data_IF_745176115916
#
_entry.id   IF_745176115916
#
_cell.length_a   1.000
_cell.length_b   1.000
_cell.length_c   1.000
_cell.angle_alpha   90.00
_cell.angle_beta   90.00
_cell.angle_gamma   90.00
#
_symmetry.space_group_name_H-M   'P 1'
#
loop_
_entity.id
_entity.type
_entity.pdbx_description
1 polymer ?
#
# COMPACT_ATOMS: atom_id res chain seq x y z
N UNK A 1 13.71 -2.42 -8.48
CA UNK A 1 13.80 -1.22 -9.53
C UNK A 1 15.21 -1.28 -9.93
N UNK A 2 14.96 -0.40 -11.39
CA UNK A 2 16.43 0.16 -11.65
C UNK A 2 16.98 1.34 -10.56
N UNK A 3 17.32 1.78 -9.52
CA UNK A 3 17.99 2.88 -9.18
C UNK A 3 19.07 3.05 -9.19
N UNK A 4 19.57 4.53 -9.11
CA UNK A 4 20.85 4.87 -9.17
C UNK A 4 21.20 4.41 -8.15
N UNK A 5 22.48 4.18 -8.02
CA UNK A 5 23.15 3.90 -6.78
C UNK A 5 22.82 4.99 -5.15
N UNK A 6 23.43 6.05 -5.81
CA UNK A 6 23.13 7.16 -4.29
C UNK A 6 21.55 7.22 -3.97
N UNK A 7 20.07 6.91 -5.36
CA UNK A 7 19.24 6.77 -4.53
C UNK A 7 18.87 5.76 -3.87
N UNK A 8 19.25 4.73 -4.38
CA UNK A 8 19.14 3.07 -3.77
C UNK A 8 19.46 3.21 -2.17
N UNK A 9 21.21 3.53 -2.20
CA UNK A 9 21.55 3.26 -0.69
C UNK A 9 21.43 4.33 0.20
N UNK A 10 20.55 5.10 -0.31
CA UNK A 10 19.88 6.35 0.89
C UNK A 10 18.87 5.98 1.11
N UNK A 11 17.96 4.85 -0.08
CA UNK A 11 16.48 4.69 0.14
C UNK A 11 16.70 3.18 1.17
N UNK A 12 17.54 2.37 1.20
CA UNK A 12 18.09 1.61 2.25
C UNK A 12 18.40 2.15 3.25
N UNK A 13 19.25 2.97 3.76
CA UNK A 13 19.21 3.84 4.66
C UNK A 13 18.04 3.95 5.57
N UNK A 14 17.25 4.51 5.01
CA UNK A 14 15.67 5.23 5.21
C UNK A 14 14.88 4.20 5.89
N UNK A 15 14.94 2.70 4.96
CA UNK A 15 14.38 1.43 5.33
C UNK A 15 14.51 0.76 6.34
N UNK A 16 15.78 1.01 6.74
CA UNK A 16 16.51 0.49 8.38
C UNK A 16 16.26 1.52 9.00
N UNK A 17 16.45 2.68 9.38
CA UNK A 17 16.23 3.70 10.19
C UNK A 17 14.53 3.48 10.78
N UNK A 18 13.44 3.41 9.41
CA UNK A 18 12.13 3.38 9.30
C UNK A 18 11.85 1.80 10.54
N UNK A 19 12.49 1.11 9.89
CA UNK A 19 12.74 -0.51 10.87
C UNK A 19 12.79 -0.79 12.32
N UNK A 20 14.02 0.75 12.45
CA UNK A 20 14.31 0.91 13.90
C UNK A 20 13.45 1.59 14.37
N UNK A 21 12.98 2.61 14.25
CA UNK A 21 11.47 2.96 14.82
C UNK A 21 10.73 2.34 14.97
N UNK A 22 9.78 1.49 14.09
CA UNK A 22 9.17 0.75 14.79
C UNK A 22 9.56 -0.31 15.80
N UNK A 23 10.33 -1.03 15.76
CA UNK A 23 11.12 -2.11 16.77
C UNK A 23 11.29 -1.56 17.88
N UNK A 24 11.63 -0.34 18.07
CA UNK A 24 11.49 0.75 18.97
C UNK A 24 10.37 1.03 19.78
N UNK A 25 9.60 0.96 18.61
CA UNK A 25 8.00 1.62 19.18
C UNK A 25 7.12 0.32 19.99
N UNK A 26 7.62 -0.45 19.25
CA UNK A 26 7.39 -1.75 19.94
C UNK A 26 8.13 -2.02 21.57
N UNK A 27 9.45 -1.52 21.53
CA UNK A 27 9.71 -1.87 22.88
C UNK A 27 9.43 -0.79 23.79
N UNK A 28 8.91 0.35 23.46
CA UNK A 28 8.51 1.47 23.98
C UNK A 28 6.89 1.03 24.41
N UNK A 29 5.94 0.32 23.32
CA UNK A 29 4.39 0.31 24.11
C UNK A 29 4.68 -1.02 25.38
N UNK A 30 5.51 -2.01 25.48
CA UNK A 30 5.80 -2.92 26.27
C UNK A 30 6.51 -2.12 27.17
N UNK A 31 7.52 -1.48 27.56
CA UNK A 31 8.50 -1.29 28.33
C UNK A 31 8.08 0.21 29.15
N UNK A 32 7.16 0.85 28.34
CA UNK A 32 6.83 2.29 29.08
C UNK A 32 8.05 3.33 28.97
N UNK A 33 9.24 3.04 28.61
CA UNK A 33 10.32 3.53 29.24
C UNK A 33 10.77 4.80 28.18
N UNK A 34 11.08 5.44 28.95
CA UNK A 34 10.98 7.26 28.57
C UNK A 34 12.14 7.76 27.90
N UNK A 35 13.41 6.54 28.17
CA UNK A 35 14.62 6.59 27.28
C UNK A 35 13.98 6.28 26.04
N UNK A 36 13.73 5.10 25.92
CA UNK A 36 13.10 4.84 24.29
C UNK A 36 12.23 5.54 23.31
N UNK A 37 11.29 6.22 24.44
CA UNK A 37 10.34 7.23 23.65
C UNK A 37 11.15 8.41 23.15
N UNK A 38 12.20 8.97 24.36
CA UNK A 38 13.18 9.95 23.46
C UNK A 38 13.94 9.81 22.41
N UNK A 39 14.54 8.32 22.38
CA UNK A 39 15.28 8.17 21.17
C UNK A 39 14.45 8.49 19.84
N UNK A 40 13.60 7.28 19.91
CA UNK A 40 12.37 7.82 19.00
C UNK A 40 12.22 9.46 18.82
N UNK A 41 11.76 10.13 19.39
CA UNK A 41 11.87 11.64 19.04
C UNK A 41 12.52 12.14 17.88
N UNK A 42 13.80 12.01 18.89
CA UNK A 42 15.33 12.72 18.66
C UNK A 42 15.87 11.97 17.15
N UNK A 43 15.15 11.27 16.73
CA UNK A 43 15.32 10.80 15.22
C UNK A 43 14.73 11.43 14.01
N UNK A 44 13.21 12.55 14.64
CA UNK A 44 12.49 12.36 13.78
C UNK A 44 13.15 13.26 12.77
N UNK A 45 14.31 14.37 12.75
CA UNK A 45 15.19 14.87 11.71
C UNK A 45 15.64 14.39 10.80
N UNK A 46 16.00 12.87 11.40
CA UNK A 46 17.01 11.97 10.68
C UNK A 46 16.09 11.35 9.17
N UNK A 47 15.41 10.63 9.76
CA UNK A 47 14.24 9.54 8.63
C UNK A 47 13.59 11.52 7.38
N UNK A 48 13.49 12.49 8.34
CA UNK A 48 13.09 13.47 6.89
C UNK A 48 14.13 13.95 6.15
N UNK A 49 15.79 13.69 6.64
CA UNK A 49 16.76 14.24 5.71
C UNK A 49 17.22 13.38 4.92
N UNK A 50 17.03 12.12 5.25
CA UNK A 50 16.67 10.83 4.50
C UNK A 50 15.92 11.42 2.91
N UNK A 51 14.68 11.43 3.59
CA UNK A 51 13.73 11.48 2.84
C UNK A 51 14.02 12.33 1.33
N UNK A 52 14.53 13.98 1.72
CA UNK A 52 14.72 14.88 0.99
C UNK A 52 15.96 14.83 0.65
N UNK A 53 17.32 13.68 0.82
CA UNK A 53 18.54 13.62 -0.16
C UNK A 53 17.87 12.25 -0.74
N UNK A 54 16.51 11.94 -0.88
CA UNK A 54 16.39 10.60 -1.99
C UNK A 54 15.34 11.99 -2.93
N UNK A 55 15.21 12.61 -2.56
CA UNK A 55 14.03 14.00 -3.30
C UNK A 55 15.19 14.73 -4.60
N UNK A 56 16.04 15.29 -3.46
CA UNK A 56 16.89 15.89 -4.12
C UNK A 56 17.79 15.22 -5.11
N UNK A 57 18.56 13.59 -4.70
CA UNK A 57 19.00 12.70 -5.40
C UNK A 57 18.11 13.06 -6.69
N UNK A 58 16.71 12.42 -6.71
CA UNK A 58 16.21 12.12 -8.02
C UNK A 58 15.65 13.51 -9.11
N UNK A 59 15.94 14.45 -8.40
CA UNK A 59 15.39 15.61 -9.27
C UNK A 59 16.50 16.14 -10.05
N UNK A 60 18.00 16.29 -9.42
CA UNK A 60 19.11 15.85 -9.91
C UNK A 60 19.64 15.17 -10.76
N UNK A 61 19.18 13.77 -10.70
CA UNK A 61 19.25 12.71 -11.78
C UNK A 61 18.23 12.87 -13.00
N UNK A 62 16.95 13.15 -12.94
CA UNK A 62 16.03 14.27 -14.12
C UNK A 62 16.48 15.12 -14.46
N UNK A 63 17.39 16.23 -13.93
CA UNK A 63 17.78 17.78 -14.79
C UNK A 63 18.77 16.99 -15.34
N UNK A 64 20.15 16.45 -14.55
CA UNK A 64 21.28 15.86 -15.49
C UNK A 64 21.02 14.71 -16.70
N UNK A 65 19.91 13.85 -17.04
CA UNK A 65 19.39 12.88 -17.79
C UNK A 65 19.75 12.82 -18.95
N UNK A 66 20.06 12.30 -19.81
CA UNK A 66 18.90 12.12 -21.37
C UNK A 66 17.95 11.43 -21.13
N UNK A 67 16.76 11.68 -22.02
CA UNK A 67 15.62 11.07 -21.48
C UNK A 67 15.57 9.61 -21.67
N UNK A 68 16.32 9.09 -22.54
CA UNK A 68 16.67 7.69 -22.82
C UNK A 68 17.02 6.91 -21.41
N UNK A 69 17.94 7.07 -21.42
CA UNK A 69 18.77 6.24 -20.00
C UNK A 69 18.05 6.69 -18.75
N UNK A 70 17.10 7.44 -18.28
CA UNK A 70 16.64 7.53 -17.59
C UNK A 70 15.17 6.61 -16.82
N UNK A 71 15.20 5.72 -16.07
CA UNK A 71 14.41 4.89 -15.64
C UNK A 71 13.22 5.82 -14.68
N UNK A 72 12.41 6.86 -15.24
CA UNK A 72 11.76 7.48 -14.21
C UNK A 72 10.06 7.04 -13.59
N UNK A 73 9.80 5.86 -14.03
CA UNK A 73 9.41 4.91 -12.64
C UNK A 73 9.54 4.95 -11.93
N UNK A 74 10.88 4.07 -11.85
CA UNK A 74 12.06 4.03 -10.74
C UNK A 74 12.21 5.04 -10.29
N UNK A 75 12.40 6.01 -10.71
CA UNK A 75 12.80 7.27 -9.67
C UNK A 75 12.11 8.02 -8.95
N UNK A 76 10.09 8.19 -9.70
CA UNK A 76 9.00 8.23 -8.93
C UNK A 76 8.44 7.64 -7.57
N UNK A 77 8.79 6.25 -8.11
CA UNK A 77 8.33 5.67 -6.94
C UNK A 77 9.56 5.33 -5.72
N UNK A 78 11.21 5.66 -6.13
CA UNK A 78 11.86 6.36 -5.04
C UNK A 78 11.16 7.29 -4.56
N UNK A 79 10.80 8.89 -4.85
CA UNK A 79 10.57 9.57 -3.86
C UNK A 79 9.10 9.32 -3.24
N UNK A 80 8.16 8.54 -3.80
CA UNK A 80 7.10 8.56 -3.30
C UNK A 80 7.18 7.57 -2.08
N UNK A 81 7.95 6.06 -2.26
CA UNK A 81 8.52 5.45 -1.43
C UNK A 81 9.35 5.92 0.01
N UNK A 82 9.99 6.93 -0.53
CA UNK A 82 10.57 7.33 0.59
C UNK A 82 9.91 8.33 1.60
N UNK A 83 8.44 9.16 0.96
CA UNK A 83 7.96 9.80 1.57
C UNK A 83 6.71 8.90 2.57
N UNK A 84 6.64 7.88 2.68
CA UNK A 84 5.31 6.92 2.51
C UNK A 84 6.57 6.15 4.15
N UNK A 85 8.08 5.69 3.93
CA UNK A 85 8.44 5.43 4.70
C UNK A 85 8.80 6.27 6.06
N UNK A 86 8.83 7.31 5.55
CA UNK A 86 8.88 9.16 6.91
C UNK A 86 7.43 9.41 7.20
N UNK A 87 6.41 8.60 6.40
CA UNK A 87 5.35 8.72 7.02
C UNK A 87 5.06 7.89 8.30
N UNK A 88 5.54 6.66 8.01
CA UNK A 88 5.70 5.37 9.48
C UNK A 88 6.47 5.92 10.12
N UNK A 89 7.59 6.95 9.93
CA UNK A 89 8.12 7.27 11.20
C UNK A 89 7.28 8.18 12.02
N UNK A 90 6.87 9.13 11.62
CA UNK A 90 5.95 10.30 11.93
C UNK A 90 4.57 9.52 13.11
N UNK A 91 3.67 8.20 11.95
CA UNK A 91 2.85 7.65 12.83
C UNK A 91 3.60 7.22 14.63
N UNK A 92 5.21 6.61 13.93
CA UNK A 92 5.51 6.24 15.26
C UNK A 92 5.87 7.49 16.13
N UNK A 93 6.11 8.83 15.94
CA UNK A 93 6.14 9.76 16.84
C UNK A 93 4.69 10.05 17.43
N UNK A 94 3.90 9.94 16.90
CA UNK A 94 1.82 10.03 16.88
C UNK A 94 2.33 8.96 18.15
N UNK A 95 2.46 7.98 18.24
CA UNK A 95 1.84 6.75 19.10
C UNK A 95 3.00 7.34 20.54
N UNK A 96 3.97 7.30 20.25
CA UNK A 96 5.15 8.16 21.66
C UNK A 96 4.18 9.06 22.04
N UNK A 97 3.69 10.11 21.22
CA UNK A 97 2.55 11.57 21.57
C UNK A 97 1.41 10.52 22.65
N UNK A 98 0.71 9.97 22.07
CA UNK A 98 -0.66 9.00 22.61
C UNK A 98 0.16 8.34 24.06
N UNK A 99 0.94 7.46 23.88
CA UNK A 99 1.91 6.83 25.02
C UNK A 99 1.99 7.67 26.45
N UNK A 100 2.20 9.07 26.11
CA UNK A 100 2.64 10.10 26.94
C UNK A 100 1.14 10.16 27.88
N UNK A 101 -0.07 10.12 27.08
CA UNK A 101 -1.36 10.64 27.72
C UNK A 101 -1.77 9.26 28.32
N UNK A 102 -0.98 8.10 28.62
CA UNK A 102 -1.71 7.02 29.01
C UNK A 102 -1.59 7.05 31.07
N UNK A 103 -2.34 6.99 31.64
CA UNK A 103 -2.52 7.20 33.59
C UNK A 103 -1.38 5.81 33.74
N UNK A 104 -1.81 4.93 32.89
CA UNK A 104 -1.03 3.69 34.00
C UNK A 104 -0.29 3.31 32.65
N UNK A 105 1.26 3.20 32.99
CA UNK A 105 2.44 2.48 31.99
C UNK A 105 1.97 0.89 31.47
N UNK A 106 1.93 0.40 32.45
CA UNK A 106 1.07 -0.89 31.58
C UNK A 106 -0.18 -1.25 31.16
N UNK A 107 -1.13 -0.28 30.81
CA UNK A 107 -2.22 -0.75 29.98
C UNK A 107 -2.01 -1.05 28.62
N UNK A 108 -0.96 -1.00 27.83
CA UNK A 108 -0.67 -1.27 26.76
C UNK A 108 -0.27 -2.99 26.65
N UNK A 109 0.39 -3.69 27.68
CA UNK A 109 0.78 -4.93 27.57
C UNK A 109 0.05 -6.20 27.62
N UNK A 110 -0.98 -5.81 27.53
CA UNK A 110 -2.51 -6.74 27.70
C UNK A 110 -3.39 -7.12 26.16
N UNK A 111 -2.75 -6.15 25.33
CA UNK A 111 -3.59 -5.77 24.22
C UNK A 111 -2.74 -7.02 23.11
N UNK A 112 -2.96 -7.13 22.17
CA UNK A 112 -2.30 -7.77 21.29
C UNK A 112 -1.68 -6.45 20.13
N UNK A 113 -2.02 -5.18 20.49
CA UNK A 113 -1.34 -4.14 19.56
C UNK A 113 0.50 -4.48 19.53
N UNK A 114 0.83 -4.92 20.01
CA UNK A 114 2.83 -5.52 19.65
C UNK A 114 2.76 -6.68 18.84
N UNK A 115 1.24 -7.45 18.50
CA UNK A 115 1.48 -8.34 17.21
C UNK A 115 0.78 -7.74 15.98
N UNK A 116 0.29 -6.67 16.05
CA UNK A 116 -0.12 -5.86 15.03
C UNK A 116 1.80 -5.00 14.63
N UNK A 117 2.22 -4.60 15.68
CA UNK A 117 3.90 -4.01 15.15
C UNK A 117 4.89 -5.26 14.42
N UNK A 118 4.54 -6.51 14.82
CA UNK A 118 5.30 -7.63 14.38
C UNK A 118 4.82 -7.86 12.13
N UNK A 119 3.37 -7.93 12.06
CA UNK A 119 3.10 -7.60 10.69
C UNK A 119 3.54 -6.41 9.91
N UNK A 120 3.56 -5.05 10.70
CA UNK A 120 4.54 -3.97 9.91
C UNK A 120 6.06 -4.34 9.87
N UNK A 121 6.56 -5.14 10.62
CA UNK A 121 8.29 -5.16 10.33
C UNK A 121 8.07 -6.14 9.40
N UNK A 122 7.15 -7.36 9.58
CA UNK A 122 7.73 -8.27 8.29
C UNK A 122 7.07 -7.85 6.79
N UNK A 123 6.23 -6.45 6.68
CA UNK A 123 5.55 -5.71 5.62
C UNK A 123 6.97 -4.76 4.73
N UNK A 124 8.06 -4.48 5.68
CA UNK A 124 8.97 -3.71 5.60
C UNK A 124 9.62 -4.63 4.89
N UNK A 125 10.20 -5.95 5.69
CA UNK A 125 10.87 -7.26 5.17
C UNK A 125 10.77 -7.42 3.31
N UNK A 126 9.15 -7.51 2.96
CA UNK A 126 8.70 -7.66 2.13
C UNK A 126 9.13 -6.44 1.12
N UNK A 127 8.93 -5.64 1.50
CA UNK A 127 8.70 -4.09 0.73
C UNK A 127 10.83 -4.39 0.50
N UNK A 128 11.60 -4.42 1.48
CA UNK A 128 13.24 -4.44 1.61
C UNK A 128 13.35 -5.31 -0.19
N UNK A 129 13.33 -6.84 0.64
CA UNK A 129 13.15 -7.56 -0.48
C UNK A 129 12.94 -7.52 -2.00
N UNK A 130 11.59 -6.84 -2.23
CA UNK A 130 11.39 -6.65 -3.42
C UNK A 130 11.60 -5.23 -4.04
N UNK A 131 12.86 -4.36 -3.32
CA UNK A 131 13.08 -2.88 -4.04
C UNK A 131 14.52 -4.13 -4.86
N UNK A 132 14.67 -4.91 -4.09
CA UNK A 132 16.33 -5.86 -4.92
C UNK A 132 15.69 -6.43 -5.83
N UNK A 133 14.84 -6.99 -5.44
CA UNK A 133 14.47 -8.87 -6.77
C UNK A 133 13.41 -8.20 -7.06
N UNK A 134 12.38 -8.99 -8.33
CA UNK A 134 11.90 -8.99 -9.16
C UNK A 134 10.40 -10.13 -8.31
N UNK A 135 10.13 -9.68 -7.45
CA UNK A 135 8.96 -10.23 -7.05
C UNK A 135 7.36 -10.17 -7.24
N UNK A 136 6.87 -10.74 -8.04
CA UNK A 136 5.24 -10.60 -8.44
C UNK A 136 4.10 -10.76 -7.32
N UNK A 137 4.57 -11.28 -6.43
CA UNK A 137 4.41 -12.32 -5.20
C UNK A 137 4.37 -10.40 -3.94
N UNK A 138 4.81 -9.01 -4.54
CA UNK A 138 4.61 -8.61 -3.20
C UNK A 138 3.13 -7.71 -3.01
N UNK A 139 2.61 -7.43 -3.74
CA UNK A 139 1.33 -7.06 -4.06
C UNK A 139 0.05 -8.19 -3.06
N UNK A 140 0.57 -9.63 -3.18
CA UNK A 140 -0.35 -10.15 -2.88
C UNK A 140 0.22 -10.46 -1.42
N UNK A 141 1.26 -10.83 -0.59
CA UNK A 141 1.91 -10.32 0.54
C UNK A 141 1.31 -9.23 1.31
N UNK A 142 1.88 -7.78 0.60
CA UNK A 142 1.76 -6.54 1.75
C UNK A 142 0.21 -6.49 1.86
N UNK A 143 -0.60 -6.83 1.09
CA UNK A 143 -2.03 -6.66 1.62
C UNK A 143 -2.77 -7.83 2.17
N UNK A 144 -1.93 -8.83 2.45
CA UNK A 144 -2.48 -9.73 3.31
C UNK A 144 -1.97 -8.70 4.89
N UNK A 145 -0.69 -8.56 4.85
CA UNK A 145 -0.71 -7.40 5.78
C UNK A 145 -1.54 -6.63 6.05
N UNK A 146 -1.87 -5.90 5.55
CA UNK A 146 -2.97 -4.71 6.05
C UNK A 146 -4.00 -5.37 6.19
N UNK A 147 -5.01 -6.57 5.53
CA UNK A 147 -6.30 -6.73 5.49
C UNK A 147 -5.95 -7.60 7.40
N UNK A 148 -4.99 -8.14 7.45
CA UNK A 148 -4.79 -8.60 8.74
C UNK A 148 -4.58 -7.27 10.06
N UNK A 149 -3.86 -6.60 9.67
CA UNK A 149 -4.01 -5.03 10.65
C UNK A 149 -5.43 -4.56 11.14
N UNK A 150 -6.21 -4.35 9.93
CA UNK A 150 -7.81 -4.20 9.71
C UNK A 150 -8.47 -5.14 11.14
N UNK A 151 -8.02 -6.57 10.54
CA UNK A 151 -9.49 -7.33 11.35
C UNK A 151 -8.81 -7.03 12.70
N UNK A 152 -7.40 -7.16 12.85
CA UNK A 152 -7.10 -7.28 14.11
C UNK A 152 -7.50 -6.00 14.60
N UNK A 153 -6.93 -4.85 14.29
CA UNK A 153 -7.89 -3.90 15.14
C UNK A 153 -9.36 -3.28 15.35
N UNK A 154 -10.12 -4.12 14.71
CA UNK A 154 -11.33 -4.14 14.02
C UNK A 154 -12.24 -5.11 15.16
N UNK A 155 -10.89 -6.47 15.35
CA UNK A 155 -11.57 -6.99 16.61
C UNK A 155 -11.58 -6.29 18.26
N UNK A 156 -10.17 -5.58 18.28
CA UNK A 156 -9.70 -5.20 19.67
C UNK A 156 -10.69 -3.89 19.60
N UNK A 157 -11.33 -3.05 18.78
CA UNK A 157 -12.38 -2.02 18.76
C UNK A 157 -13.65 -2.89 19.43
N UNK A 158 -14.35 -3.92 18.79
CA UNK A 158 -15.63 -3.94 19.36
C UNK A 158 -15.06 -5.23 20.73
N UNK A 159 -13.85 -5.52 21.03
CA UNK A 159 -13.43 -6.06 22.86
C UNK A 159 -13.81 -4.88 23.33
N UNK A 160 -13.62 -3.50 23.38
CA UNK A 160 -12.76 -2.62 23.78
C UNK A 160 -14.35 -1.47 24.24
N UNK A 161 -15.03 -1.18 22.88
CA UNK A 161 -16.20 -1.04 22.98
C UNK A 161 -17.03 -1.38 24.26
N UNK A 162 -17.18 -3.08 23.94
CA UNK A 162 -18.29 -3.46 25.05
C UNK A 162 -17.88 -3.42 26.79
N UNK A 163 -16.27 -3.49 26.91
CA UNK A 163 -15.78 -3.06 28.47
C UNK A 163 -15.82 -1.69 28.30
N UNK A 164 -16.17 -0.77 27.54
CA UNK A 164 -16.08 0.73 28.12
C UNK A 164 -17.26 1.10 28.74
N UNK A 165 -18.41 0.50 28.23
CA UNK A 165 -19.44 0.61 29.30
C UNK A 165 -19.47 0.51 30.90
N UNK A 166 -18.47 -0.35 31.23
CA UNK A 166 -18.26 -0.62 32.17
C UNK A 166 -16.82 -0.60 33.33
N UNK A 167 -16.14 0.22 32.34
CA UNK A 167 -14.77 0.36 32.68
C UNK A 167 -14.98 2.13 33.93
N UNK A 168 -13.81 1.72 34.64
CA UNK A 168 -13.88 3.03 35.59
C UNK A 168 -13.08 3.99 35.19
N UNK A 169 -12.49 3.66 34.49
CA UNK A 169 -11.16 4.58 33.44
C UNK A 169 -11.28 4.47 31.80
N UNK A 170 -12.16 4.99 31.49
CA UNK A 170 -12.32 4.84 29.59
C UNK A 170 -11.51 5.67 28.84
N UNK A 171 -10.70 6.81 29.56
CA UNK A 171 -9.27 7.22 28.99
C UNK A 171 -8.39 6.69 27.89
N UNK A 172 -7.50 5.82 29.46
CA UNK A 172 -6.88 4.68 28.85
C UNK A 172 -6.88 4.02 27.97
N UNK A 173 -8.36 3.90 27.70
CA UNK A 173 -8.36 2.56 26.62
C UNK A 173 -8.88 3.07 25.72
N UNK A 174 -9.95 4.14 25.38
CA UNK A 174 -9.71 4.98 24.51
C UNK A 174 -8.50 5.79 23.31
N UNK A 175 -7.41 6.03 24.59
CA UNK A 175 -5.78 6.60 24.04
C UNK A 175 -5.39 5.00 23.79
N UNK A 176 -5.48 3.95 23.81
CA UNK A 176 -5.23 2.53 23.34
C UNK A 176 -5.70 2.40 22.12
N UNK A 177 -6.95 2.79 21.65
CA UNK A 177 -7.52 2.36 20.51
C UNK A 177 -6.68 3.41 19.50
N UNK A 178 -6.71 4.34 20.30
CA UNK A 178 -6.14 5.80 18.83
C UNK A 178 -4.67 5.11 18.51
N UNK A 179 -4.10 4.93 19.84
CA UNK A 179 -2.42 3.88 19.09
C UNK A 179 -2.59 2.65 18.51
N UNK A 180 -3.88 1.85 18.83
CA UNK A 180 -3.89 1.07 17.30
C UNK A 180 -4.25 1.28 16.53
N UNK A 181 -5.27 2.42 15.91
CA UNK A 181 -5.62 3.10 14.35
C UNK A 181 -4.63 3.49 14.22
N UNK A 182 -3.70 4.07 15.22
CA UNK A 182 -2.49 4.52 14.45
C UNK A 182 -1.52 3.82 13.24
N UNK A 183 -1.67 2.97 14.03
CA UNK A 183 -0.81 1.55 13.85
C UNK A 183 -1.57 0.52 12.96
N UNK A 184 -2.71 0.60 12.74
CA UNK A 184 -3.28 0.23 11.56
C UNK A 184 -2.91 0.75 10.38
N UNK A 185 -3.29 2.14 10.57
CA UNK A 185 -2.85 3.05 9.44
C UNK A 185 -1.25 2.80 8.87
N UNK A 186 -0.39 2.18 9.62
CA UNK A 186 0.57 1.79 8.78
C UNK A 186 0.55 0.75 7.89
N UNK A 187 -0.67 0.16 7.62
CA UNK A 187 -0.91 -1.10 6.80
C UNK A 187 -1.15 -0.59 5.50
N UNK A 188 -1.75 0.78 5.58
CA UNK A 188 -2.57 1.57 4.31
C UNK A 188 -0.69 1.88 3.71
N UNK A 189 -0.40 2.50 4.19
CA UNK A 189 1.11 2.94 3.80
C UNK A 189 2.13 1.56 3.41
N UNK A 190 2.66 1.03 3.91
CA UNK A 190 2.59 -0.49 3.21
C UNK A 190 1.82 -0.81 1.82
N UNK A 191 1.07 -0.82 1.37
CA UNK A 191 -0.22 -0.82 0.33
C UNK A 191 0.47 0.13 -0.59
N UNK A 192 0.44 1.38 -0.12
CA UNK A 192 0.79 2.79 -0.52
C UNK A 192 2.79 2.83 -1.13
N UNK A 193 3.66 2.14 -0.56
CA UNK A 193 5.02 1.72 -0.88
C UNK A 193 4.47 0.47 -1.78
N UNK A 194 3.54 -0.85 -1.95
CA UNK A 194 3.66 -2.31 -2.85
C UNK A 194 3.20 -1.01 -4.04
N UNK A 195 2.45 -0.51 -3.97
CA UNK A 195 1.58 -0.28 -5.18
C UNK A 195 2.74 0.96 -5.93
N UNK A 196 3.53 1.70 -5.30
CA UNK A 196 4.70 2.56 -6.00
C UNK A 196 5.70 1.70 -6.34
N UNK A 197 6.34 0.50 -5.98
CA UNK A 197 7.17 -0.44 -6.32
C UNK A 197 6.70 -1.49 -7.66
N UNK A 198 5.49 -1.53 -7.41
CA UNK A 198 4.55 -2.38 -8.83
C UNK A 198 4.34 -1.66 -10.03
N UNK A 199 4.05 -0.07 -10.07
CA UNK A 199 3.74 1.51 -10.95
C UNK A 199 4.97 1.24 -11.54
N UNK A 200 6.10 1.37 -10.87
CA UNK A 200 7.73 1.40 -11.18
C UNK A 200 8.34 0.45 -12.18
N UNK A 201 7.67 -1.24 -11.92
CA UNK A 201 8.14 -2.37 -12.97
C UNK A 201 7.56 -2.08 -14.01
N UNK A 202 5.80 -1.75 -13.66
CA UNK A 202 4.84 -1.78 -15.14
C UNK A 202 5.03 -0.63 -15.55
N UNK A 203 6.03 0.35 -15.15
CA UNK A 203 6.03 1.73 -15.76
C UNK A 203 4.64 2.17 -16.45
N UNK A 204 4.13 2.33 -15.52
CA UNK A 204 2.94 2.55 -15.19
C UNK A 204 2.49 3.08 -13.81
N UNK A 205 1.57 4.03 -13.49
CA UNK A 205 0.97 4.48 -12.46
C UNK A 205 -0.17 2.66 -12.36
N UNK A 206 -0.03 1.94 -11.24
CA UNK A 206 -1.30 0.89 -10.89
C UNK A 206 -1.52 0.86 -9.36
N UNK A 207 -2.71 0.90 -9.09
CA UNK A 207 -3.00 0.37 -7.79
C UNK A 207 -2.95 -0.90 -7.52
N UNK A 208 -3.26 -1.49 -6.08
CA UNK A 208 -3.18 -3.03 -5.75
C UNK A 208 -4.11 -3.56 -5.71
N UNK A 209 -5.28 -2.82 -5.75
CA UNK A 209 -6.55 -3.93 -6.25
C UNK A 209 -6.61 -3.85 -7.79
N UNK A 210 -6.39 -2.72 -9.02
CA UNK A 210 -6.38 -2.82 -9.91
C UNK A 210 -5.86 -3.97 -10.49
N UNK A 211 -4.01 -4.37 -10.26
CA UNK A 211 -3.00 -5.22 -10.61
C UNK A 211 -3.81 -6.36 -9.80
N UNK A 212 -4.44 -7.15 -8.48
CA UNK A 212 -5.16 -7.81 -8.60
C UNK A 212 -6.29 -8.35 -9.23
N UNK A 213 -6.60 -7.33 -9.75
CA UNK A 213 -8.45 -7.77 -10.52
C UNK A 213 -7.95 -8.23 -11.75
N UNK A 214 -6.72 -7.89 -12.28
CA UNK A 214 -6.19 -7.85 -13.24
C UNK A 214 -5.49 -9.11 -13.83
N UNK A 215 -4.52 -9.16 -12.76
CA UNK A 215 -4.15 -10.65 -12.79
C UNK A 215 -5.30 -11.99 -12.53
N UNK A 216 -6.41 -11.79 -11.98
CA UNK A 216 -7.30 -12.65 -11.84
C UNK A 216 -8.34 -13.16 -13.06
N UNK A 217 -8.53 -12.01 -13.71
CA UNK A 217 -8.82 -11.94 -14.75
C UNK A 217 -8.04 -12.36 -15.99
N UNK A 218 -6.79 -12.42 -15.86
CA UNK A 218 -6.08 -12.76 -16.97
C UNK A 218 -5.84 -14.51 -16.47
N UNK A 219 -5.43 -14.70 -14.99
CA UNK A 219 -5.43 -16.60 -14.65
C UNK A 219 -6.94 -16.76 -15.39
N UNK A 220 -7.77 -16.50 -15.14
CA UNK A 220 -9.38 -17.26 -15.56
C UNK A 220 -9.16 -17.26 -16.67
N UNK A 221 -8.15 -16.54 -17.63
CA UNK A 221 -8.25 -16.72 -19.05
C UNK A 221 -7.17 -17.52 -19.83
N UNK A 222 -6.19 -17.96 -18.87
CA UNK A 222 -4.84 -18.85 -19.11
C UNK A 222 -3.84 -17.52 -19.79
N UNK A 223 -4.21 -16.49 -19.81
CA UNK A 223 -3.66 -15.57 -20.45
C UNK A 223 -2.26 -14.97 -19.23
N UNK A 224 -1.24 -15.74 -19.09
CA UNK A 224 -0.29 -15.60 -18.10
C UNK A 224 0.83 -14.50 -17.76
N UNK A 225 1.01 -14.57 -19.54
CA UNK A 225 2.23 -13.91 -20.29
C UNK A 225 1.76 -12.77 -21.16
N UNK A 226 0.08 -12.05 -20.83
CA UNK A 226 0.05 -11.01 -21.79
C UNK A 226 0.34 -9.75 -21.28
N UNK A 227 0.83 -9.14 -22.29
CA UNK A 227 1.10 -7.33 -21.66
C UNK A 227 -0.08 -6.35 -21.80
N UNK A 228 -0.10 -5.99 -20.74
CA UNK A 228 -1.20 -4.80 -20.60
C UNK A 228 -0.90 -3.19 -19.57
N UNK A 229 -1.57 -2.35 -21.17
CA UNK A 229 -0.88 -1.22 -21.47
C UNK A 229 -2.08 -0.56 -20.74
N UNK A 230 -2.33 0.64 -20.62
CA UNK A 230 -3.17 1.51 -20.04
C UNK A 230 -3.62 2.39 -21.16
N UNK A 231 -4.91 2.63 -21.29
CA UNK A 231 -5.13 3.11 -22.60
C UNK A 231 -6.18 4.16 -22.53
N UNK A 232 -6.99 4.47 -20.90
CA UNK A 232 -7.54 5.60 -20.86
C UNK A 232 -7.99 5.71 -19.38
N UNK A 233 -8.30 6.78 -18.76
CA UNK A 233 -9.04 6.89 -17.11
C UNK A 233 -10.13 7.94 -17.21
N UNK A 234 -10.84 7.03 -17.26
CA UNK A 234 -12.66 8.16 -16.76
C UNK A 234 -12.57 8.78 -15.42
N UNK A 235 -13.09 10.03 -15.80
CA UNK A 235 -13.21 10.97 -15.04
C UNK A 235 -14.14 10.67 -13.68
N UNK A 236 -14.50 9.56 -13.78
CA UNK A 236 -15.11 8.65 -12.19
C UNK A 236 -14.31 7.81 -11.49
N UNK A 237 -12.63 8.22 -11.81
CA UNK A 237 -11.56 7.05 -11.12
C UNK A 237 -11.33 5.80 -12.00
N UNK A 238 -12.22 4.79 -12.68
CA UNK A 238 -12.31 3.65 -13.69
C UNK A 238 -10.83 3.65 -14.33
N UNK A 239 -10.29 3.02 -14.33
CA UNK A 239 -9.12 2.63 -15.34
C UNK A 239 -9.90 1.56 -16.75
N UNK A 240 -9.13 1.83 -17.84
CA UNK A 240 -9.50 1.27 -18.62
C UNK A 240 -7.57 0.77 -19.43
N UNK A 241 -7.94 -0.47 -19.16
CA UNK A 241 -6.51 -0.96 -19.84
C UNK A 241 -6.65 -2.27 -21.11
N UNK A 242 -5.86 -2.03 -21.91
CA UNK A 242 -5.73 -3.17 -23.19
C UNK A 242 -4.75 -4.14 -22.89
N UNK A 243 -5.15 -5.25 -23.25
CA UNK A 243 -4.42 -6.68 -22.92
C UNK A 243 -4.18 -7.20 -24.61
N UNK A 244 -2.73 -7.15 -24.65
CA UNK A 244 -2.20 -7.83 -25.87
C UNK A 244 -1.43 -9.13 -25.76
N UNK A 245 -1.81 -10.07 -26.58
CA UNK A 245 -0.92 -11.18 -26.70
C UNK A 245 0.51 -11.01 -27.35
N UNK A 246 1.77 -11.55 -27.13
CA UNK A 246 2.60 -11.42 -27.42
C UNK A 246 3.64 -11.06 -28.65
N UNK A 247 2.69 -12.23 -29.95
CA UNK A 247 2.25 -12.49 -31.16
C UNK A 247 1.72 -11.65 -32.18
N UNK A 248 0.84 -11.03 -31.61
CA UNK A 248 0.02 -9.93 -32.34
C UNK A 248 0.45 -8.32 -32.98
N UNK A 249 0.27 -8.49 -34.10
CA UNK A 249 1.32 -7.19 -34.82
C UNK A 249 0.03 -6.12 -35.31
N UNK A 250 -1.41 -6.17 -34.78
CA UNK A 250 -2.10 -4.87 -34.44
C UNK A 250 -3.41 -4.76 -33.46
N UNK A 251 -3.36 -4.53 -32.51
CA UNK A 251 -4.88 -4.44 -31.66
C UNK A 251 -4.66 -4.84 -30.37
N UNK A 252 -5.64 -4.34 -29.28
CA UNK A 252 -5.57 -5.75 -28.03
C UNK A 252 -6.80 -6.32 -28.37
N UNK A 253 -6.49 -7.76 -27.96
CA UNK A 253 -7.03 -9.02 -27.71
C UNK A 253 -8.31 -8.86 -26.62
N UNK A 254 -8.16 -7.98 -25.58
CA UNK A 254 -9.10 -7.58 -24.62
C UNK A 254 -9.13 -6.32 -24.09
N UNK A 255 -10.13 -5.95 -23.80
CA UNK A 255 -10.27 -4.73 -22.88
C UNK A 255 -10.86 -4.60 -21.31
N UNK A 256 -9.43 -4.46 -20.61
CA UNK A 256 -9.96 -4.12 -18.89
C UNK A 256 -10.47 -3.21 -18.64
N UNK A 257 -11.72 -3.10 -18.27
CA UNK A 257 -12.29 -1.87 -17.07
C UNK A 257 -12.50 -2.25 -15.71
N UNK A 258 -11.78 -1.60 -14.29
CA UNK A 258 -11.35 -1.70 -13.56
C UNK A 258 -12.08 -0.11 -12.96
N UNK A 259 -13.09 -0.49 -11.83
CA UNK A 259 -13.58 0.54 -11.22
C UNK A 259 -14.40 0.52 -9.82
N UNK A 260 -15.37 1.33 -9.24
CA UNK A 260 -16.13 1.29 -7.97
C UNK A 260 -17.61 -0.37 -8.38
N UNK A 261 -17.75 -1.02 -7.56
CA UNK A 261 -18.30 -2.55 -8.08
C UNK A 261 -19.66 -2.11 -8.52
N UNK A 262 -20.63 -0.97 -7.93
CA UNK A 262 -21.60 -0.32 -8.57
C UNK A 262 -21.50 0.36 -9.48
N UNK A 263 -20.54 0.45 -9.89
CA UNK A 263 -20.86 1.31 -11.57
C UNK A 263 -20.15 0.18 -12.65
N UNK A 264 -19.49 -0.36 -12.00
CA UNK A 264 -19.20 -1.77 -12.79
C UNK A 264 -20.78 -2.87 -13.09
N UNK A 265 -21.38 -2.65 -12.37
CA UNK A 265 -22.52 -3.42 -11.90
C UNK A 265 -23.13 -2.72 -13.59
N UNK A 266 -23.76 -1.58 -13.09
CA UNK A 266 -24.59 -1.27 -13.96
C UNK A 266 -24.19 -1.13 -15.09
N UNK A 267 -22.92 -0.89 -15.78
CA UNK A 267 -22.60 -1.05 -17.04
C UNK A 267 -22.66 -2.10 -17.34
N UNK A 268 -22.65 -3.19 -16.81
CA UNK A 268 -22.61 -4.89 -17.34
C UNK A 268 -24.60 -4.69 -17.49
N UNK A 269 -25.01 -4.60 -16.93
CA UNK A 269 -26.76 -4.74 -17.16
C UNK A 269 -26.76 -3.55 -18.28
N UNK A 270 -26.26 -2.71 -18.60
CA UNK A 270 -26.42 -2.08 -19.79
C UNK A 270 -26.11 -2.45 -20.62
N UNK A 271 -24.99 -3.27 -20.97
CA UNK A 271 -24.23 -4.07 -21.82
C UNK A 271 -25.20 -5.64 -22.29
N UNK A 272 -25.59 -6.10 -21.31
CA UNK A 272 -26.40 -7.18 -21.38
C UNK A 272 -27.51 -6.70 -22.32
N UNK A 273 -28.43 -5.37 -21.23
CA UNK A 273 -29.61 -4.92 -22.32
C UNK A 273 -29.32 -4.65 -23.60
N UNK A 274 -27.92 -3.95 -24.36
CA UNK A 274 -28.16 -3.73 -24.94
C UNK A 274 -27.81 -5.14 -26.60
N UNK A 275 -27.48 -6.25 -25.61
CA UNK A 275 -27.19 -7.79 -26.42
C UNK A 275 -28.72 -7.76 -26.55
N UNK A 276 -29.61 -7.88 -26.00
CA UNK A 276 -31.32 -8.61 -25.86
C UNK A 276 -31.95 -7.78 -27.36
N UNK A 277 -31.00 -6.03 -27.00
CA UNK A 277 -32.22 -5.36 -28.05
C UNK A 277 -31.62 -5.42 -29.37
N UNK A 278 -29.92 -4.98 -29.44
CA UNK A 278 -29.43 -5.29 -30.78
C UNK A 278 -28.77 -6.52 -30.59
N UNK A 279 -28.50 -8.03 -31.12
CA UNK A 279 -27.03 -8.51 -30.86
C UNK A 279 -26.34 -8.22 -31.50
N UNK A 280 -25.37 -8.12 -31.06
CA UNK A 280 -23.42 -7.46 -31.88
C UNK A 280 -23.22 -6.07 -31.83
N UNK A 281 -24.12 -5.18 -31.55
CA UNK A 281 -24.18 -3.85 -30.65
C UNK A 281 -22.90 -3.39 -30.09
N UNK A 282 -23.09 -4.27 -28.62
CA UNK A 282 -22.30 -3.80 -27.47
C UNK A 282 -21.35 -4.76 -27.51
N UNK A 283 -20.04 -4.66 -26.92
CA UNK A 283 -19.45 -5.43 -26.68
C UNK A 283 -19.49 -6.93 -25.98
N UNK A 284 -18.98 -7.98 -26.31
CA UNK A 284 -18.84 -9.27 -25.39
C UNK A 284 -17.98 -8.87 -24.34
N UNK A 285 -18.73 -9.43 -22.77
CA UNK A 285 -18.09 -9.47 -21.70
C UNK A 285 -17.55 -10.78 -21.41
N UNK A 286 -16.24 -10.86 -21.36
CA UNK A 286 -15.66 -11.47 -21.17
C UNK A 286 -15.50 -12.70 -19.80
N UNK A 287 -14.88 -11.68 -18.66
CA UNK A 287 -15.27 -11.79 -17.50
C UNK A 287 -15.59 -10.75 -16.63
N UNK A 288 -16.02 -11.18 -15.20
CA UNK A 288 -16.46 -9.91 -14.38
C UNK A 288 -16.53 -10.37 -13.35
N UNK A 289 -15.31 -10.00 -12.46
CA UNK A 289 -14.90 -10.21 -11.02
C UNK A 289 -14.94 -9.00 -9.86
N UNK A 290 -15.64 -9.43 -8.73
CA UNK A 290 -16.21 -8.55 -7.83
C UNK A 290 -15.26 -8.91 -6.37
N UNK A 291 -14.25 -7.81 -5.72
CA UNK A 291 -13.78 -7.55 -4.54
C UNK A 291 -14.22 -6.55 -3.77
N UNK A 292 -14.40 -6.71 -2.82
CA UNK A 292 -15.06 -5.60 -1.68
C UNK A 292 -16.24 -4.67 -2.28
N UNK A 293 -15.75 -3.32 -2.75
CA UNK A 293 -16.46 -2.12 -3.05
C UNK A 293 -15.39 -1.72 -4.69
N UNK A 294 -14.84 -3.04 -5.04
CA UNK A 294 -14.26 -2.82 -6.70
C UNK A 294 -14.67 -4.03 -7.37
N UNK A 295 -14.83 -3.61 -8.44
CA UNK A 295 -14.74 -4.87 -9.77
C UNK A 295 -14.12 -4.50 -10.79
N UNK A 296 -13.94 -5.55 -11.53
CA UNK A 296 -13.76 -5.60 -13.22
C UNK A 296 -14.35 -6.04 -14.52
N UNK A 297 -14.34 -5.82 -15.21
CA UNK A 297 -15.23 -6.15 -16.09
C UNK A 297 -13.84 -6.41 -17.66
N UNK A 298 -14.09 -7.55 -18.34
CA UNK A 298 -12.73 -7.64 -19.56
C UNK A 298 -14.11 -8.07 -20.59
#
# INVERSE_FOLDING_TARGET
MRLPKIVKDNLFFLLAETSSQIANLKILLHTSSATVAQRILDRHGYSYNLKMRIHDGCTEILRKGKKHDVDIFSLRAAENIASDLESLTDICHDCVRLAFKLTRKNSLRKYPILELLDEVVEGLSIIEASIEENDSQLAVKVGKIERKLDRSYHKLFEQQMKKLKSLKRPQDAITSLFIAQRIEEMGDVLEDIAESIMSARLGQPMHLDRFRSLKTALSDLGLIDADVEQIAETKSGSGISGISASDQDDGYAAILKDGSKEKLKEERESVESWHDIFPGLAPQILNFSKRGKKASLL
#
